data_IF_941100304412
#
_entry.id   IF_941100304412
#
_cell.length_a   1.000
_cell.length_b   1.000
_cell.length_c   1.000
_cell.angle_alpha   90.00
_cell.angle_beta   90.00
_cell.angle_gamma   90.00
#
_symmetry.space_group_name_H-M   'P 1'
#
loop_
_entity.id
_entity.type
_entity.pdbx_description
1 polymer ?
#
# COMPACT_ATOMS: atom_id res chain seq x y z
N UNK A 1 -20.29 5.16 7.85
CA UNK A 1 -19.16 4.88 7.65
C UNK A 1 -18.25 5.65 6.99
N UNK A 2 -17.45 5.72 7.53
CA UNK A 2 -16.16 6.68 7.33
C UNK A 2 -14.83 5.75 6.55
N UNK A 3 -14.41 6.30 5.57
CA UNK A 3 -12.29 5.77 5.61
C UNK A 3 -11.40 6.85 6.57
N UNK A 4 -11.09 6.79 7.27
CA UNK A 4 -10.10 7.66 7.82
C UNK A 4 -9.11 8.01 7.63
N UNK A 5 -7.96 6.83 6.40
CA UNK A 5 -6.82 6.68 5.89
C UNK A 5 -6.51 5.31 5.65
N UNK A 6 -5.15 5.35 5.29
CA UNK A 6 -4.88 3.98 5.13
C UNK A 6 -3.70 4.14 6.19
N UNK A 7 -4.51 2.94 6.58
CA UNK A 7 -3.59 2.44 8.23
C UNK A 7 -2.19 1.68 7.65
N UNK A 8 -1.97 0.90 6.87
CA UNK A 8 -0.60 0.35 6.23
C UNK A 8 -0.80 -0.14 5.01
N UNK A 9 0.21 -0.93 4.73
CA UNK A 9 0.87 -1.70 3.92
C UNK A 9 1.83 -2.62 3.98
N UNK A 10 0.81 -3.81 3.31
CA UNK A 10 1.54 -5.02 3.73
C UNK A 10 2.32 -5.53 2.96
N UNK A 11 3.67 -5.83 3.79
CA UNK A 11 4.98 -6.06 3.07
C UNK A 11 5.93 -7.36 3.50
N UNK A 12 6.27 -8.43 2.48
CA UNK A 12 6.00 -9.68 2.40
C UNK A 12 7.43 -9.76 2.18
N UNK A 13 8.22 -9.95 2.95
CA UNK A 13 9.87 -10.54 3.42
C UNK A 13 10.05 -11.79 3.31
N UNK A 14 11.92 -11.92 2.86
CA UNK A 14 12.18 -13.02 3.10
C UNK A 14 12.82 -12.69 4.88
N UNK A 15 13.59 -12.11 5.65
CA UNK A 15 13.95 -11.40 6.21
C UNK A 15 13.46 -10.30 7.73
N UNK A 16 12.45 -10.78 8.43
CA UNK A 16 11.90 -9.44 9.06
C UNK A 16 12.56 -8.09 9.68
N UNK A 17 14.05 -9.14 10.51
CA UNK A 17 14.61 -7.75 11.09
C UNK A 17 15.46 -7.10 10.35
N UNK A 18 15.78 -7.95 9.34
CA UNK A 18 16.57 -7.07 7.94
C UNK A 18 15.65 -6.09 7.12
N UNK A 19 14.29 -6.16 7.11
CA UNK A 19 13.61 -5.50 6.51
C UNK A 19 13.41 -4.14 7.34
N UNK A 20 13.28 -4.74 8.44
CA UNK A 20 12.89 -3.10 9.21
C UNK A 20 13.83 -2.45 9.73
N UNK A 21 15.06 -3.11 9.72
CA UNK A 21 16.28 -2.38 9.98
C UNK A 21 16.40 -1.47 9.12
N UNK A 22 16.11 -1.62 7.86
CA UNK A 22 16.13 -1.41 6.52
C UNK A 22 15.28 0.01 6.53
N UNK A 23 14.20 -0.32 6.26
CA UNK A 23 13.10 0.46 6.47
C UNK A 23 13.23 1.31 7.72
N UNK A 24 13.56 1.57 9.06
CA UNK A 24 13.76 2.15 10.46
C UNK A 24 14.93 3.49 9.84
N UNK A 25 16.04 2.80 8.76
CA UNK A 25 17.17 3.70 8.65
C UNK A 25 16.95 4.64 7.44
N UNK A 26 16.13 4.01 6.50
CA UNK A 26 15.83 5.03 4.81
C UNK A 26 14.69 5.43 4.81
N UNK A 27 13.69 4.91 5.86
CA UNK A 27 12.30 5.39 5.29
C UNK A 27 11.13 6.19 6.97
N UNK A 28 12.01 5.99 8.24
CA UNK A 28 11.83 6.25 9.44
C UNK A 28 11.10 5.73 9.75
N UNK A 29 10.26 4.36 9.79
CA UNK A 29 9.75 3.68 9.84
C UNK A 29 10.05 3.05 11.72
N UNK A 30 10.71 3.59 12.30
CA UNK A 30 11.16 3.61 14.05
C UNK A 30 10.08 3.69 14.92
N UNK A 31 8.66 3.49 14.86
CA UNK A 31 7.57 3.57 16.12
C UNK A 31 7.23 2.65 15.92
N UNK A 32 7.83 1.19 16.40
CA UNK A 32 7.11 0.13 16.46
C UNK A 32 5.53 -0.46 17.59
N UNK A 33 4.64 -0.81 16.59
CA UNK A 33 3.52 -0.66 17.51
C UNK A 33 3.62 -2.28 18.02
N UNK A 34 3.89 -3.36 17.23
CA UNK A 34 4.05 -5.07 17.38
C UNK A 34 4.88 -5.49 16.88
N UNK A 35 5.87 -6.49 17.31
CA UNK A 35 6.34 -7.22 16.93
C UNK A 35 6.15 -8.69 17.43
N UNK A 36 5.58 -9.44 16.45
CA UNK A 36 4.45 -10.95 17.34
C UNK A 36 4.48 -12.41 16.30
N UNK A 37 5.10 -12.87 16.96
CA UNK A 37 4.53 -14.39 15.87
C UNK A 37 3.43 -15.36 16.16
N UNK A 38 2.90 -15.57 15.24
CA UNK A 38 1.57 -15.74 15.49
C UNK A 38 0.95 -16.59 14.55
N UNK A 39 -0.05 -17.49 14.41
CA UNK A 39 -1.22 -18.27 13.21
C UNK A 39 -1.92 -17.43 12.40
N UNK A 40 -2.17 -17.29 11.14
CA UNK A 40 -3.00 -16.40 10.76
C UNK A 40 -4.42 -17.53 9.99
N UNK A 41 -5.00 -17.81 11.55
CA UNK A 41 -6.34 -18.63 11.42
C UNK A 41 -7.41 -18.34 10.41
N UNK A 42 -7.80 -16.93 10.34
CA UNK A 42 -8.43 -16.14 9.69
C UNK A 42 -8.31 -15.87 8.80
N UNK A 43 -7.22 -16.07 7.82
CA UNK A 43 -7.07 -16.30 6.13
C UNK A 43 -6.63 -17.09 5.30
N UNK A 44 -8.07 -18.40 5.76
CA UNK A 44 -7.77 -19.01 4.95
C UNK A 44 -8.39 -19.22 3.51
N UNK A 45 -8.95 -18.53 3.01
CA UNK A 45 -9.02 -18.01 1.97
C UNK A 45 -8.64 -17.29 0.87
N UNK A 46 -7.28 -16.67 1.48
CA UNK A 46 -6.48 -16.94 0.86
C UNK A 46 -4.86 -17.36 1.42
N UNK A 47 -4.98 -18.34 1.89
CA UNK A 47 -3.87 -19.10 2.43
C UNK A 47 -4.18 -20.76 1.78
N UNK A 48 -4.81 -20.85 0.68
CA UNK A 48 -5.10 -22.18 0.36
C UNK A 48 -5.94 -23.58 1.30
N UNK A 49 -6.57 -22.45 2.15
CA UNK A 49 -7.56 -23.27 2.99
C UNK A 49 -7.08 -23.96 4.18
N UNK A 50 -5.27 -23.14 4.69
CA UNK A 50 -4.63 -24.02 5.52
C UNK A 50 -4.25 -22.61 6.34
N UNK A 51 -4.43 -22.31 7.93
CA UNK A 51 -3.75 -22.02 8.93
C UNK A 51 -2.20 -21.67 8.90
N UNK A 52 -1.64 -20.47 9.04
CA UNK A 52 -0.39 -19.96 8.36
C UNK A 52 0.08 -19.24 9.31
N UNK A 53 1.80 -19.89 9.77
CA UNK A 53 2.32 -19.26 10.88
C UNK A 53 3.42 -17.73 10.68
N UNK A 54 3.10 -16.94 11.28
CA UNK A 54 3.57 -16.18 11.29
C UNK A 54 4.93 -15.12 11.81
N UNK A 55 5.39 -14.66 11.01
CA UNK A 55 6.15 -13.50 12.27
C UNK A 55 5.68 -12.12 11.64
N UNK A 56 5.33 -10.86 12.23
CA UNK A 56 4.54 -9.95 11.80
C UNK A 56 5.37 -8.57 12.47
N UNK A 57 5.51 -7.47 11.67
CA UNK A 57 6.29 -6.21 12.74
C UNK A 57 5.17 -5.08 12.22
N UNK A 58 4.42 -4.77 12.96
CA UNK A 58 3.77 -2.93 12.40
C UNK A 58 4.67 -2.39 13.09
N UNK A 59 5.17 -1.24 12.12
CA UNK A 59 5.70 -0.09 11.82
C UNK A 59 5.10 1.72 11.63
N UNK A 60 5.34 2.42 12.33
CA UNK A 60 4.96 3.39 12.20
C UNK A 60 5.82 4.38 12.08
N UNK A 61 5.62 5.83 11.48
CA UNK A 61 6.55 6.79 10.92
C UNK A 61 5.61 8.30 11.39
N UNK A 62 6.00 8.93 12.39
CA UNK A 62 5.57 10.22 13.25
C UNK A 62 5.55 11.74 12.23
N UNK A 63 6.45 11.59 11.32
CA UNK A 63 6.02 12.27 9.84
C UNK A 63 4.21 12.13 9.42
N UNK A 64 3.62 11.17 9.91
CA UNK A 64 2.29 10.77 9.13
C UNK A 64 2.11 9.88 8.14
N UNK A 65 1.41 9.50 8.29
CA UNK A 65 0.52 8.80 7.06
C UNK A 65 0.91 7.10 7.72
N UNK A 66 0.17 6.12 6.93
CA UNK A 66 0.02 4.68 7.00
C UNK A 66 1.58 3.99 7.51
N UNK A 67 1.22 2.92 8.14
CA UNK A 67 2.68 2.12 8.72
C UNK A 67 2.97 0.73 7.91
N UNK A 68 3.79 0.62 8.04
CA UNK A 68 4.71 -1.13 7.55
C UNK A 68 3.93 -1.93 7.92
N UNK A 69 2.54 -3.33 7.85
CA UNK A 69 2.90 -4.40 8.79
C UNK A 69 4.02 -5.11 7.35
N UNK A 70 4.98 -5.31 8.19
CA UNK A 70 6.40 -6.11 7.46
C UNK A 70 6.15 -7.95 7.99
N UNK A 71 6.31 -8.74 6.90
CA UNK A 71 5.50 -9.96 7.17
C UNK A 71 6.30 -11.30 6.39
N UNK A 72 6.02 -12.19 7.13
CA UNK A 72 7.28 -13.63 7.22
C UNK A 72 6.36 -14.71 7.36
N UNK A 73 6.35 -15.33 6.55
CA UNK A 73 5.70 -16.82 6.80
C UNK A 73 7.38 -17.62 7.65
N UNK A 74 6.55 -18.46 8.75
CA UNK A 74 7.09 -19.36 9.54
C UNK A 74 7.82 -20.23 9.81
N UNK A 75 6.44 -21.00 9.00
CA UNK A 75 5.93 -22.32 8.62
C UNK A 75 6.11 -22.57 7.22
N UNK A 76 6.69 -21.67 6.20
CA UNK A 76 6.96 -22.29 4.92
C UNK A 76 7.66 -21.67 4.12
N UNK A 77 8.63 -21.95 2.97
CA UNK A 77 9.07 -21.78 2.73
C UNK A 77 8.50 -20.33 1.81
N UNK A 78 8.96 -19.10 1.81
CA UNK A 78 8.07 -18.12 0.78
C UNK A 78 8.31 -18.38 -0.90
N UNK A 79 7.39 -18.22 -0.81
CA UNK A 79 7.65 -18.35 -2.66
C UNK A 79 7.39 -16.39 -3.53
N UNK A 80 8.95 -15.92 -3.81
CA UNK A 80 8.72 -14.75 -4.47
C UNK A 80 7.94 -14.98 -5.78
N UNK A 81 7.89 -13.62 -6.20
CA UNK A 81 7.18 -13.30 -7.90
C UNK A 81 7.93 -14.01 -8.31
N UNK A 82 7.41 -15.16 -9.34
CA UNK A 82 8.35 -15.82 -10.27
C UNK A 82 8.84 -14.66 -11.95
N UNK A 83 8.81 -13.75 -11.92
CA UNK A 83 8.89 -12.64 -12.67
C UNK A 83 9.10 -11.00 -12.56
N UNK A 84 10.08 -10.51 -13.42
CA UNK A 84 9.95 -9.20 -12.93
C UNK A 84 8.52 -8.12 -12.84
N UNK A 85 8.23 -7.50 -11.98
CA UNK A 85 6.75 -7.05 -12.15
C UNK A 85 7.26 -5.64 -13.16
N UNK A 86 6.04 -5.39 -14.12
CA UNK A 86 5.86 -4.48 -15.17
C UNK A 86 4.76 -3.48 -14.33
N UNK A 87 5.06 -2.06 -14.51
CA UNK A 87 3.99 -1.08 -13.88
C UNK A 87 2.40 -1.54 -15.03
N UNK A 88 1.72 -1.74 -14.34
CA UNK A 88 0.72 -2.45 -15.01
C UNK A 88 0.30 -3.37 -14.96
N UNK A 89 1.03 -4.47 -14.18
CA UNK A 89 0.57 -5.71 -13.65
C UNK A 89 -0.35 -5.98 -12.85
N UNK A 90 -1.00 -6.60 -13.06
CA UNK A 90 -2.19 -6.45 -11.73
C UNK A 90 -1.99 -6.57 -10.22
N UNK A 91 -2.50 -5.92 -9.66
CA UNK A 91 -2.45 -6.07 -8.02
C UNK A 91 -1.33 -4.65 -7.82
N UNK A 92 -0.77 -4.36 -6.72
CA UNK A 92 0.17 -3.14 -5.81
C UNK A 92 1.36 -3.47 -6.15
N UNK A 93 1.47 -2.12 -7.80
CA UNK A 93 3.05 -2.15 -8.06
C UNK A 93 3.95 -1.62 -7.09
N UNK A 94 3.62 -0.74 -6.53
CA UNK A 94 4.18 0.84 -6.08
C UNK A 94 3.59 1.61 -5.31
N UNK A 95 4.44 1.19 -3.74
CA UNK A 95 4.01 2.13 -2.46
C UNK A 95 4.54 3.37 -2.53
N UNK A 96 3.44 4.74 -2.18
CA UNK A 96 4.01 5.47 -2.20
C UNK A 96 3.60 6.38 -1.04
N UNK A 97 5.25 6.72 -0.44
CA UNK A 97 5.73 7.59 0.68
C UNK A 97 5.58 9.09 0.35
N UNK A 98 4.76 9.89 1.41
CA UNK A 98 4.88 11.37 1.56
C UNK A 98 6.64 11.74 1.61
N UNK A 99 6.78 13.05 1.19
CA UNK A 99 7.87 13.91 1.32
C UNK A 99 7.84 15.29 1.93
N UNK A 100 8.76 15.90 2.33
CA UNK A 100 8.26 17.73 2.47
C UNK A 100 8.90 18.42 1.49
N UNK A 101 10.10 17.07 1.12
CA UNK A 101 11.14 17.85 0.11
C UNK A 101 12.06 16.75 -0.66
N UNK A 102 11.24 16.26 -1.56
CA UNK A 102 11.75 15.43 -2.62
C UNK A 102 13.35 15.58 -2.93
N UNK A 103 13.80 17.17 -3.15
CA UNK A 103 15.01 17.09 -4.01
C UNK A 103 16.11 16.41 -3.00
N UNK A 104 15.73 16.99 -1.49
CA UNK A 104 16.28 16.25 -0.38
C UNK A 104 16.61 15.04 0.13
N UNK A 105 15.81 14.19 -0.20
CA UNK A 105 15.62 12.94 -0.01
C UNK A 105 15.85 12.35 -1.38
N UNK A 106 15.98 12.87 -2.32
CA UNK A 106 16.64 12.11 -3.52
C UNK A 106 17.89 12.14 -3.66
N UNK A 107 18.70 13.26 -3.10
CA UNK A 107 20.34 12.93 -3.08
C UNK A 107 20.55 12.56 -2.01
N UNK A 108 20.02 12.74 -0.62
CA UNK A 108 20.18 11.72 0.28
C UNK A 108 20.37 10.51 0.18
N UNK A 109 19.13 9.81 -0.68
CA UNK A 109 18.82 8.23 -0.72
C UNK A 109 20.40 8.17 -1.91
N UNK A 110 20.59 9.10 -2.99
CA UNK A 110 21.14 9.01 -4.11
C UNK A 110 22.79 8.90 -3.87
N UNK A 111 23.37 9.41 -2.10
CA UNK A 111 24.15 9.57 -2.08
C UNK A 111 24.99 8.80 -0.79
N UNK A 112 23.60 7.91 -0.33
CA UNK A 112 23.67 6.53 0.33
C UNK A 112 23.90 5.32 -0.54
N UNK A 113 23.68 5.24 -1.59
CA UNK A 113 23.72 4.47 -2.93
C UNK A 113 22.75 3.77 -3.05
N UNK A 114 21.19 4.02 -2.53
CA UNK A 114 20.16 3.71 -2.79
C UNK A 114 19.99 3.20 -4.25
N UNK A 115 18.92 2.41 -4.79
CA UNK A 115 18.59 1.93 -6.31
C UNK A 115 17.54 2.65 -6.49
N UNK A 116 17.89 3.98 -7.04
CA UNK A 116 17.30 4.50 -7.62
C UNK A 116 16.53 4.38 -8.86
N UNK A 117 15.29 4.68 -9.88
CA UNK A 117 14.75 4.63 -10.77
C UNK A 117 14.53 5.61 -11.55
N UNK A 118 15.82 6.23 -12.08
CA UNK A 118 15.21 7.55 -13.13
C UNK A 118 15.59 8.57 -11.61
N UNK A 119 15.36 9.93 -12.61
CA UNK A 119 15.81 11.36 -11.88
C UNK A 119 14.33 11.81 -11.19
N UNK A 120 14.41 12.76 -10.59
CA UNK A 120 13.23 13.98 -10.27
C UNK A 120 12.24 14.04 -11.23
N UNK A 121 11.10 13.68 -11.36
CA UNK A 121 9.94 13.95 -12.72
C UNK A 121 8.57 14.68 -11.62
N UNK A 122 7.68 14.80 -12.43
CA UNK A 122 6.31 15.82 -12.07
C UNK A 122 5.39 14.65 -12.51
N UNK A 123 4.32 14.34 -12.00
CA UNK A 123 3.45 13.57 -12.24
C UNK A 123 2.58 14.31 -13.22
N UNK A 124 1.07 13.73 -13.66
CA UNK A 124 0.25 14.61 -14.37
C UNK A 124 -0.02 15.77 -14.06
N UNK A 125 -0.46 15.98 -12.57
CA UNK A 125 -0.70 16.92 -11.82
C UNK A 125 0.26 18.06 -11.40
N UNK A 126 1.19 17.72 -11.63
CA UNK A 126 2.67 18.70 -11.53
C UNK A 126 3.30 18.68 -10.01
N UNK A 127 3.04 16.94 -9.50
CA UNK A 127 3.39 16.84 -8.21
C UNK A 127 5.11 16.24 -8.00
N UNK A 128 6.22 16.99 -7.40
CA UNK A 128 7.69 16.28 -7.81
C UNK A 128 7.36 14.91 -7.00
N UNK A 129 8.31 13.40 -7.68
CA UNK A 129 8.17 12.14 -7.10
C UNK A 129 9.67 11.72 -7.77
N UNK A 130 10.17 10.80 -7.24
CA UNK A 130 11.29 9.67 -7.69
C UNK A 130 10.42 8.46 -7.38
N UNK A 131 11.12 7.60 -7.78
CA UNK A 131 10.86 5.51 -7.66
C UNK A 131 12.44 5.86 -7.39
N UNK A 132 12.20 4.23 -6.03
CA UNK A 132 13.35 3.62 -5.63
C UNK A 132 12.95 2.02 -5.29
N UNK A 133 13.96 1.29 -5.40
CA UNK A 133 14.03 0.04 -4.93
C UNK A 133 14.30 -0.36 -3.64
N UNK A 134 13.49 -1.04 -2.91
CA UNK A 134 14.19 -1.28 -1.82
C UNK A 134 15.00 -2.70 -1.51
N UNK A 135 15.63 -3.40 -0.88
CA UNK A 135 16.81 -4.58 -0.96
C UNK A 135 15.36 -5.93 -1.18
N UNK A 136 14.21 -5.78 -1.09
CA UNK A 136 13.23 -7.04 -1.87
C UNK A 136 13.02 -6.57 -3.55
N UNK A 137 13.35 -5.58 -3.96
CA UNK A 137 13.05 -5.21 -5.73
C UNK A 137 11.18 -4.51 -5.26
N UNK A 138 10.87 -4.26 -4.34
CA UNK A 138 9.85 -3.39 -4.03
C UNK A 138 10.08 -2.25 -4.99
N UNK A 139 9.03 -1.51 -5.23
CA UNK A 139 8.79 -0.46 -6.04
C UNK A 139 8.57 0.42 -5.44
N UNK A 140 8.97 2.04 -4.77
CA UNK A 140 8.75 2.34 -3.75
C UNK A 140 8.68 4.29 -4.74
N UNK A 141 7.41 5.21 -4.51
CA UNK A 141 7.24 6.30 -4.86
C UNK A 141 7.42 7.32 -3.54
N UNK A 142 8.45 8.09 -3.39
CA UNK A 142 8.92 9.59 -2.97
C UNK A 142 8.05 10.68 -3.50
N UNK A 143 7.08 10.90 -3.36
CA UNK A 143 5.89 12.04 -3.80
C UNK A 143 6.06 13.36 -2.73
N UNK A 144 5.73 14.70 -3.31
CA UNK A 144 6.26 15.47 -2.87
C UNK A 144 4.36 15.85 -1.89
N UNK A 145 4.49 16.27 -0.53
CA UNK A 145 3.58 16.31 0.05
C UNK A 145 3.92 17.29 1.60
N UNK A 146 3.02 18.10 1.82
CA UNK A 146 3.60 19.20 2.55
C UNK A 146 3.10 18.38 4.17
N UNK A 147 2.15 18.16 4.15
CA UNK A 147 1.15 17.70 5.60
C UNK A 147 2.24 16.42 6.47
N UNK A 148 1.85 16.72 7.74
CA UNK A 148 2.79 15.94 8.90
C UNK A 148 1.63 16.12 9.54
N UNK A 149 2.08 15.03 10.53
CA UNK A 149 1.56 15.00 12.04
C UNK A 149 2.08 15.29 12.85
N UNK A 150 3.71 15.16 12.61
CA UNK A 150 4.71 15.54 13.70
C UNK A 150 6.02 15.74 12.85
N UNK A 151 6.54 16.82 12.89
CA UNK A 151 7.85 17.52 12.58
C UNK A 151 8.95 16.53 12.67
N UNK A 152 9.33 15.39 12.72
CA UNK A 152 10.94 14.91 12.87
C UNK A 152 11.86 14.72 12.28
N UNK A 153 12.45 15.75 10.65
CA UNK A 153 13.22 16.03 10.07
C UNK A 153 13.34 15.09 8.91
N UNK A 154 12.58 14.07 9.30
CA UNK A 154 12.43 12.38 8.41
C UNK A 154 12.68 13.21 7.01
N UNK A 155 13.48 12.14 6.54
CA UNK A 155 13.17 12.67 4.70
C UNK A 155 12.04 12.45 3.67
N UNK A 156 11.13 11.40 4.99
CA UNK A 156 10.26 11.02 3.84
C UNK A 156 9.22 10.83 5.56
N UNK A 157 7.97 10.57 4.96
CA UNK A 157 6.64 10.34 6.26
C UNK A 157 6.31 8.63 5.92
N UNK A 158 5.39 8.60 6.12
CA UNK A 158 4.04 7.19 6.35
C UNK A 158 3.92 6.62 4.73
N UNK A 159 3.19 5.99 4.58
CA UNK A 159 2.44 5.52 2.88
C UNK A 159 1.35 6.69 2.69
N UNK A 160 1.40 7.34 2.14
CA UNK A 160 0.28 8.13 1.67
C UNK A 160 -0.50 7.67 0.50
N UNK A 161 0.29 6.29 -0.42
CA UNK A 161 -0.84 6.32 -1.26
C UNK A 161 -0.44 4.68 -1.99
N UNK A 162 -0.90 4.19 -3.12
CA UNK A 162 -0.34 3.08 -3.74
C UNK A 162 -0.79 3.09 -5.08
N UNK A 163 0.25 2.52 -6.04
CA UNK A 163 -0.17 2.67 -6.98
C UNK A 163 -0.14 1.19 -7.81
N UNK A 164 -1.70 0.80 -8.41
CA UNK A 164 -2.63 -0.31 -8.41
C UNK A 164 -2.78 -0.53 -10.09
N UNK A 165 -2.28 -1.35 -10.75
CA UNK A 165 -1.87 -1.92 -11.88
C UNK A 165 -3.71 -2.80 -11.77
N UNK A 166 -4.56 -2.39 -12.63
CA UNK A 166 -5.61 -3.14 -12.82
C UNK A 166 -5.72 -3.49 -14.26
N UNK A 167 -7.12 -4.34 -14.36
CA UNK A 167 -7.28 -4.68 -15.40
C UNK A 167 -8.46 -4.15 -15.98
N UNK A 168 -9.08 -2.80 -15.62
CA UNK A 168 -10.55 -2.57 -16.24
C UNK A 168 -10.41 -1.26 -14.94
N UNK A 169 -9.83 0.24 -15.15
CA UNK A 169 -10.10 1.32 -14.00
C UNK A 169 -11.73 1.19 -13.73
N UNK A 170 -12.96 1.13 -14.97
CA UNK A 170 -13.74 1.69 -14.56
C UNK A 170 -14.47 0.90 -13.70
N UNK A 171 -14.21 -0.86 -13.71
CA UNK A 171 -14.81 -1.37 -12.73
C UNK A 171 -14.01 -1.57 -11.33
N UNK A 172 -12.73 -1.23 -11.60
CA UNK A 172 -12.15 -0.88 -10.30
C UNK A 172 -12.52 0.30 -9.54
N UNK A 173 -12.68 1.43 -9.90
CA UNK A 173 -13.74 2.87 -9.05
C UNK A 173 -14.64 2.11 -8.47
N UNK A 174 -15.44 0.83 -8.48
CA UNK A 174 -16.89 0.50 -7.59
C UNK A 174 -15.96 -0.04 -6.46
N UNK A 175 -14.87 0.03 -6.78
CA UNK A 175 -14.33 -0.36 -5.07
C UNK A 175 -13.46 0.97 -4.42
N UNK A 176 -12.93 1.49 -4.87
CA UNK A 176 -12.24 2.89 -4.69
C UNK A 176 -12.41 3.98 -4.48
N UNK A 177 -13.43 4.34 -5.18
CA UNK A 177 -14.49 5.59 -5.37
C UNK A 177 -15.97 4.73 -4.53
N UNK A 178 -16.51 3.92 -4.73
CA UNK A 178 -18.15 3.91 -4.53
C UNK A 178 -17.79 3.25 -3.28
N UNK A 179 -17.12 2.00 -3.01
CA UNK A 179 -16.93 1.69 -1.36
C UNK A 179 -15.84 2.27 -0.68
N UNK A 180 -14.43 2.63 -1.01
CA UNK A 180 -13.70 3.19 0.04
C UNK A 180 -13.73 5.02 0.59
N UNK A 181 -14.59 5.34 -0.86
CA UNK A 181 -14.96 6.72 -1.04
C UNK A 181 -13.58 7.86 -1.32
N UNK A 182 -12.76 7.28 -2.12
CA UNK A 182 -12.28 8.07 -3.29
C UNK A 182 -12.68 8.78 -4.16
N UNK A 183 -13.31 9.60 -3.81
CA UNK A 183 -14.38 10.40 -4.92
C UNK A 183 -13.89 11.45 -5.76
N UNK A 184 -13.38 12.02 -5.12
CA UNK A 184 -11.82 12.92 -5.97
C UNK A 184 -11.39 12.49 -6.94
N UNK A 185 -11.44 12.38 -8.34
CA UNK A 185 -10.40 12.80 -9.76
C UNK A 185 -9.41 13.44 -10.06
N UNK A 186 -8.40 13.12 -8.90
CA UNK A 186 -7.49 14.47 -10.02
C UNK A 186 -6.97 14.56 -11.05
N UNK A 187 -6.65 13.40 -11.96
CA UNK A 187 -6.52 13.26 -12.97
C UNK A 187 -6.88 11.63 -13.78
N UNK A 188 -7.75 11.63 -14.94
CA UNK A 188 -7.76 10.47 -15.71
C UNK A 188 -7.50 10.79 -16.94
N UNK A 189 -5.90 10.49 -17.16
CA UNK A 189 -5.19 10.61 -18.59
C UNK A 189 -4.95 9.23 -19.09
N UNK A 190 -4.88 9.22 -20.59
CA UNK A 190 -4.33 8.34 -21.04
C UNK A 190 -3.37 8.88 -22.26
N UNK A 191 -1.91 7.86 -22.15
CA UNK A 191 -1.33 7.97 -22.98
C UNK A 191 0.33 7.23 -22.73
N UNK A 192 1.73 8.06 -23.17
CA UNK A 192 2.85 7.46 -22.49
C UNK A 192 3.39 8.75 -21.65
N UNK A 193 3.79 7.99 -20.62
CA UNK A 193 4.21 8.90 -19.35
C UNK A 193 5.63 8.94 -18.66
N UNK A 194 6.20 10.31 -19.28
CA UNK A 194 7.69 10.53 -19.10
C UNK A 194 8.22 10.26 -17.45
N UNK A 195 6.96 10.70 -16.58
CA UNK A 195 7.45 10.40 -14.85
C UNK A 195 7.62 8.89 -14.74
N UNK A 196 6.94 7.89 -15.73
CA UNK A 196 7.86 6.33 -15.15
C UNK A 196 9.09 6.04 -15.86
N UNK A 197 9.45 6.89 -16.59
CA UNK A 197 10.90 6.71 -17.40
C UNK A 197 11.62 5.65 -16.06
N UNK A 198 12.63 4.82 -16.51
CA UNK A 198 13.18 4.20 -15.43
C UNK A 198 12.49 3.05 -14.62
N UNK A 199 11.30 3.18 -14.73
CA UNK A 199 10.19 1.79 -13.49
C UNK A 199 10.41 1.09 -14.83
N UNK A 200 10.30 -0.22 -14.46
CA UNK A 200 9.95 -1.66 -15.60
C UNK A 200 8.76 -1.92 -15.88
N UNK A 201 8.88 -1.30 -17.25
CA UNK A 201 7.38 -1.75 -18.18
C UNK A 201 7.00 -0.31 -17.98
N UNK A 202 7.55 0.89 -17.34
CA UNK A 202 7.21 2.19 -17.79
C UNK A 202 6.87 3.05 -19.00
N UNK A 203 7.68 2.35 -20.01
CA UNK A 203 7.74 2.77 -21.60
C UNK A 203 6.09 2.51 -22.12
N UNK A 204 5.56 1.78 -21.32
CA UNK A 204 3.98 1.47 -22.13
C UNK A 204 3.08 2.47 -22.11
N UNK A 205 2.18 2.23 -22.80
CA UNK A 205 0.97 3.04 -23.18
C UNK A 205 -0.09 2.47 -21.74
N UNK A 206 -0.20 3.56 -21.04
CA UNK A 206 -1.46 3.71 -20.04
C UNK A 206 -2.75 4.50 -20.13
N UNK A 207 -3.98 4.08 -19.46
CA UNK A 207 -4.62 4.98 -18.36
C UNK A 207 -4.16 5.25 -17.11
N UNK A 208 -4.28 6.44 -16.14
CA UNK A 208 -3.96 6.53 -15.17
C UNK A 208 -5.27 7.43 -14.47
N UNK A 209 -5.21 7.02 -13.77
CA UNK A 209 -6.71 7.79 -12.43
C UNK A 209 -6.16 7.63 -11.55
N UNK A 210 -5.56 8.94 -10.56
CA UNK A 210 -5.83 9.42 -9.64
C UNK A 210 -6.72 9.57 -9.04
N UNK A 211 -7.28 9.08 -7.71
CA UNK A 211 -8.04 9.23 -6.81
C UNK A 211 -7.88 9.79 -5.39
N UNK A 212 -8.99 10.83 -4.79
CA UNK A 212 -8.47 11.26 -3.28
C UNK A 212 -9.53 11.69 -2.87
N UNK A 213 -9.53 11.41 -1.43
CA UNK A 213 -11.14 11.87 -1.09
C UNK A 213 -11.03 13.46 -1.10
N UNK A 214 -12.29 14.20 -1.36
CA UNK A 214 -13.12 14.95 -1.17
C UNK A 214 -13.70 15.42 0.38
N UNK A 215 -13.77 14.68 1.00
CA UNK A 215 -14.35 14.95 2.43
C UNK A 215 -13.13 15.05 3.25
N UNK A 216 -13.24 15.89 4.81
CA UNK A 216 -12.43 15.99 5.41
C UNK A 216 -12.09 14.66 6.67
N UNK A 217 -11.24 13.90 6.99
CA UNK A 217 -11.84 13.33 7.92
C UNK A 217 -11.43 13.46 9.10
N UNK A 218 -12.35 12.60 10.15
CA UNK A 218 -12.78 13.01 11.60
C UNK A 218 -12.94 11.93 12.48
N UNK A 219 -12.22 10.74 11.50
CA UNK A 219 -12.02 9.49 12.68
C UNK A 219 -10.40 9.87 13.77
N UNK A 220 -10.58 9.07 15.01
CA UNK A 220 -9.28 8.92 15.93
C UNK A 220 -8.10 8.80 15.36
N UNK A 221 -7.87 8.38 14.06
CA UNK A 221 -6.67 8.22 13.89
C UNK A 221 -6.49 9.49 12.38
N UNK A 222 -7.23 9.79 12.03
CA UNK A 222 -7.58 10.62 10.82
C UNK A 222 -5.94 12.05 10.62
N UNK A 223 -5.56 12.52 11.79
CA UNK A 223 -4.72 13.75 11.93
C UNK A 223 -3.22 12.45 11.64
N UNK A 224 -3.27 11.42 12.31
CA UNK A 224 -1.89 10.65 11.95
C UNK A 224 -1.94 10.29 10.61
N UNK A 225 -2.50 9.48 10.60
CA UNK A 225 -2.60 8.78 8.88
C UNK A 225 -3.16 10.05 7.64
N UNK A 226 -3.35 10.82 7.85
CA UNK A 226 -3.63 12.33 7.20
C UNK A 226 -4.76 11.84 5.73
N UNK A 227 -3.89 12.94 4.73
CA UNK A 227 -4.74 12.36 3.42
C UNK A 227 -4.18 12.02 2.97
N UNK A 228 -4.59 10.89 1.96
CA UNK A 228 -3.96 9.82 1.08
C UNK A 228 -4.82 9.43 -0.28
N UNK A 229 -4.12 9.13 -1.18
CA UNK A 229 -4.73 8.70 -2.46
C UNK A 229 -4.14 7.60 -3.39
N UNK A 230 -4.89 7.46 -4.19
CA UNK A 230 -4.62 5.91 -4.51
C UNK A 230 -4.66 6.29 -6.33
N UNK A 231 -3.73 5.74 -7.24
CA UNK A 231 -3.79 6.19 -8.40
C UNK A 231 -3.77 4.35 -8.91
N UNK A 232 -4.85 4.16 -9.75
CA UNK A 232 -4.74 2.98 -10.31
C UNK A 232 -4.47 3.51 -12.04
N UNK A 233 -3.29 2.36 -12.74
CA UNK A 233 -2.61 2.03 -13.82
C UNK A 233 -3.33 0.91 -14.51
N UNK A 234 -3.85 1.46 -15.84
CA UNK A 234 -4.00 0.26 -16.70
C UNK A 234 -3.13 0.41 -17.57
N UNK A 235 -2.51 -0.49 -18.16
CA UNK A 235 -1.52 -0.77 -19.22
C UNK A 235 -2.59 -1.15 -20.51
N UNK A 236 -2.46 -0.47 -21.64
CA UNK A 236 -2.88 -0.67 -22.75
C UNK A 236 -2.54 -1.60 -23.87
N UNK A 237 -1.34 -1.43 -23.84
CA UNK A 237 -0.32 -2.00 -25.50
C UNK A 237 0.11 -3.41 -25.08
N UNK A 238 -0.12 -3.91 -24.22
CA UNK A 238 0.42 -5.12 -23.26
C UNK A 238 -0.40 -6.07 -22.94
N UNK A 239 -0.09 -7.49 -22.29
CA UNK A 239 -0.77 -8.21 -21.69
C UNK A 239 -0.68 -7.83 -20.55
N UNK A 240 -1.22 -8.17 -19.28
CA UNK A 240 -1.01 -7.62 -17.78
C UNK A 240 -0.63 -9.51 -17.05
N UNK A 241 0.50 -9.35 -16.57
CA UNK A 241 0.35 -10.79 -15.36
C UNK A 241 0.22 -10.27 -14.04
N UNK A 242 -0.40 -11.47 -13.68
CA UNK A 242 -1.04 -11.53 -11.81
C UNK A 242 0.41 -11.31 -10.78
N UNK A 243 0.10 -10.41 -10.61
CA UNK A 243 0.79 -10.33 -9.22
C UNK A 243 1.01 -11.65 -8.35
N UNK A 244 -0.38 -11.95 -7.88
CA UNK A 244 -0.83 -12.47 -7.26
C UNK A 244 -0.75 -14.07 -7.54
N UNK A 245 -1.05 -14.72 -8.73
CA UNK A 245 -0.99 -15.71 -9.20
C UNK A 245 0.24 -16.58 -8.60
N UNK A 246 -0.41 -17.73 -8.39
CA UNK A 246 0.07 -18.85 -7.82
C UNK A 246 0.77 -18.80 -6.84
N UNK A 247 0.74 -17.62 -5.74
CA UNK A 247 1.12 -17.36 -4.53
C UNK A 247 0.21 -16.98 -3.41
N UNK A 248 0.39 -16.93 -2.06
CA UNK A 248 -0.31 -17.15 -0.74
C UNK A 248 -0.29 -15.72 -0.40
N UNK A 249 -1.79 -15.33 0.24
CA UNK A 249 -0.93 -14.14 1.02
C UNK A 249 -0.06 -13.88 2.51
N UNK A 250 0.41 -13.42 2.58
CA UNK A 250 2.11 -13.12 3.30
C UNK A 250 3.13 -13.59 2.58
N UNK A 251 3.29 -14.05 0.98
CA UNK A 251 4.38 -14.51 0.06
C UNK A 251 4.96 -12.74 -0.07
N UNK A 252 6.14 -13.10 0.16
CA UNK A 252 7.27 -11.54 -0.89
C UNK A 252 6.92 -10.98 -1.58
N UNK A 253 6.72 -9.56 -1.48
CA UNK A 253 6.02 -8.20 -2.30
C UNK A 253 5.16 -7.64 -1.42
N UNK A 254 4.15 -6.63 -2.20
CA UNK A 254 3.17 -6.46 -1.53
C UNK A 254 2.22 -7.47 -1.17
N UNK A 255 1.40 -7.25 0.03
CA UNK A 255 0.71 -8.25 0.08
C UNK A 255 -1.15 -7.98 0.08
N UNK A 256 -1.19 -6.84 0.67
CA UNK A 256 -2.11 -5.79 0.65
C UNK A 256 -1.99 -4.35 1.63
N UNK A 257 -3.71 -3.55 0.97
CA UNK A 257 -3.94 -2.32 1.89
C UNK A 257 -4.67 -2.41 2.53
N UNK A 258 -4.36 -1.57 3.87
CA UNK A 258 -5.26 -1.57 5.00
C UNK A 258 -5.80 -0.31 5.01
N UNK A 259 -7.01 -0.29 5.25
CA UNK A 259 -7.63 1.27 5.25
C UNK A 259 -7.89 0.70 7.44
N UNK A 260 -8.22 2.32 7.86
CA UNK A 260 -8.75 2.32 8.91
C UNK A 260 -9.91 3.22 8.56
N UNK A 261 -10.91 2.23 9.29
CA UNK A 261 -12.34 2.69 8.88
C UNK A 261 -13.35 2.93 10.46
N UNK A 262 -14.02 2.85 9.71
CA UNK A 262 -15.51 2.86 11.27
C UNK A 262 -16.84 3.13 10.96
N UNK A 263 -17.24 2.00 11.45
CA UNK A 263 -18.82 1.15 11.26
C UNK A 263 -18.46 -0.12 10.06
N UNK A 264 -17.87 -1.03 10.70
CA UNK A 264 -17.85 -2.24 9.99
C UNK A 264 -18.85 -3.01 9.12
N UNK A 265 -20.14 -2.53 9.79
CA UNK A 265 -21.13 -3.30 9.55
C UNK A 265 -22.12 -2.73 8.23
N UNK A 266 -21.81 -1.33 8.16
CA UNK A 266 -22.43 -0.36 6.72
C UNK A 266 -21.33 -0.92 6.05
N UNK A 267 -20.13 -1.17 6.24
CA UNK A 267 -19.28 -1.38 4.85
C UNK A 267 -19.51 -2.76 4.10
N UNK A 268 -19.85 -4.27 5.65
CA UNK A 268 -20.16 -4.91 5.51
C UNK A 268 -21.09 -5.02 4.26
N UNK A 269 -22.41 -4.79 4.42
CA UNK A 269 -23.55 -4.43 3.78
C UNK A 269 -23.58 -3.37 2.12
N UNK A 270 -22.36 -2.37 2.21
CA UNK A 270 -21.97 -1.53 1.14
C UNK A 270 -21.22 -2.91 0.26
N UNK A 271 -20.57 -3.52 0.69
CA UNK A 271 -19.57 -4.23 0.13
C UNK A 271 -20.42 -5.52 -0.50
N UNK A 272 -20.86 -6.07 0.10
CA UNK A 272 -22.08 -6.95 -0.33
C UNK A 272 -22.69 -6.77 -1.64
N UNK A 273 -23.66 -5.38 -1.12
CA UNK A 273 -24.20 -4.77 -2.70
C UNK A 273 -23.79 -4.35 -4.11
N UNK A 274 -22.51 -4.42 -3.87
CA UNK A 274 -22.07 -3.52 -5.13
C UNK A 274 -21.13 -5.09 -5.37
N UNK A 275 -21.16 -6.00 -4.79
CA UNK A 275 -20.53 -7.53 -5.21
C UNK A 275 -18.99 -7.83 -5.30
N UNK A 276 -18.68 -7.48 -3.99
CA UNK A 276 -17.40 -7.53 -3.46
C UNK A 276 -17.67 -7.93 -2.11
N UNK A 277 -18.32 -8.96 -1.86
CA UNK A 277 -18.25 -9.21 0.06
C UNK A 277 -17.15 -9.60 0.53
N UNK A 278 -16.44 -9.50 1.82
CA UNK A 278 -15.79 -9.59 2.54
C UNK A 278 -15.78 -11.38 2.26
N UNK A 279 -14.47 -11.52 2.07
CA UNK A 279 -13.72 -12.43 2.06
C UNK A 279 -13.43 -13.47 3.34
N UNK A 280 -13.03 -12.60 4.28
CA UNK A 280 -12.47 -12.47 5.82
C UNK A 280 -13.19 -11.60 6.46
N UNK A 281 -13.57 -12.01 7.35
CA UNK A 281 -14.67 -11.22 8.47
C UNK A 281 -14.31 -11.63 10.22
N UNK A 282 -13.44 -11.12 10.76
CA UNK A 282 -12.96 -11.13 12.03
C UNK A 282 -14.19 -11.26 13.01
N UNK A 283 -15.02 -9.99 13.04
CA UNK A 283 -16.26 -10.29 13.25
C UNK A 283 -17.37 -11.30 13.57
N UNK A 284 -16.96 -12.16 12.59
CA UNK A 284 -17.67 -13.63 12.28
C UNK A 284 -17.09 -14.93 13.64
N UNK A 285 -15.54 -14.71 13.61
CA UNK A 285 -15.09 -15.53 14.58
C UNK A 285 -15.29 -14.88 15.70
N UNK A 286 -14.96 -13.81 16.06
CA UNK A 286 -14.73 -13.35 17.56
C UNK A 286 -15.16 -12.16 17.91
N UNK A 287 -15.59 -11.48 19.06
CA UNK A 287 -16.42 -10.39 19.19
C UNK A 287 -15.40 -9.26 18.68
N UNK A 288 -14.05 -9.35 19.52
CA UNK A 288 -13.30 -8.13 19.16
C UNK A 288 -11.68 -9.01 18.58
N UNK A 289 -10.76 -8.46 17.93
CA UNK A 289 -10.18 -8.33 17.46
C UNK A 289 -8.91 -7.83 18.99
N UNK A 290 -8.00 -8.70 19.70
CA UNK A 290 -7.05 -7.87 20.88
C UNK A 290 -6.32 -7.04 20.20
N UNK A 291 -5.95 -5.73 20.43
CA UNK A 291 -4.77 -5.04 19.64
C UNK A 291 -4.27 -4.33 20.59
N UNK A 292 -4.04 -4.93 22.10
CA UNK A 292 -3.44 -3.99 23.38
C UNK A 292 -5.10 -3.63 23.80
N UNK A 293 -4.60 -2.23 23.81
CA UNK A 293 -5.60 -1.49 24.30
C UNK A 293 -6.71 -0.87 23.67
N UNK A 294 -6.27 -0.83 22.14
CA UNK A 294 -7.50 -0.89 21.39
C UNK A 294 -7.98 -2.25 21.02
N UNK A 295 -9.55 -2.37 20.67
CA UNK A 295 -9.89 -3.42 20.45
C UNK A 295 -10.88 -3.22 19.14
N UNK A 296 -10.75 -4.46 18.21
CA UNK A 296 -11.51 -3.87 16.57
C UNK A 296 -11.50 -5.47 16.23
N UNK A 297 -12.19 -4.83 14.24
CA UNK A 297 -12.46 -6.29 13.68
C UNK A 297 -11.60 -5.61 12.25
N UNK A 298 -11.39 -6.61 11.76
CA UNK A 298 -10.55 -6.69 10.40
C UNK A 298 -11.45 -7.27 9.47
N UNK A 299 -11.58 -7.10 8.28
CA UNK A 299 -12.02 -7.78 7.25
C UNK A 299 -11.47 -7.79 5.90
N UNK A 300 -11.25 -8.44 4.82
CA UNK A 300 -10.35 -8.44 3.40
C UNK A 300 -11.95 -8.11 2.51
N UNK A 301 -11.64 -7.48 1.25
CA UNK A 301 -12.04 -7.57 0.31
C UNK A 301 -11.02 -8.17 -0.70
N UNK A 302 -11.55 -8.48 -1.61
CA UNK A 302 -10.54 -9.07 -3.38
C UNK A 302 -10.85 -8.18 -4.40
N UNK A 303 -10.47 -7.72 -4.88
CA UNK A 303 -10.55 -6.30 -5.65
C UNK A 303 -10.24 -6.63 -7.64
#
# INVERSE_FOLDING_TARGET
MKINGIQQLGVGVEDIHEAWDWYRKYFSMDILMFDEEAVAELMLAHTEGQPRKRHAILALNLEGGGGFEIWKHTGKKPSPISFEIQLGDLGINIGVLKSQNVTVAYDTYKAAGLNLLGEISEDPNGSKHFFLKDIYNNIWEIKEHSEVFKKEKALNGGVFGTIIGVKNIDESLKVYRDILGYDEVVYDKTGLFKDYNGIPGGDNEFRRVLLRHSDIKDGAFSTLFGKSEIELVQVLNRAQKDIYKDRIWGDPGFIHLCFDINNMDALREKTKAIGFPFTVDSAKAMDTFDMGDAGGNFAYIQA
#
